data_IF_634778770569
#
_entry.id   IF_634778770569
#
_cell.length_a   1.000
_cell.length_b   1.000
_cell.length_c   1.000
_cell.angle_alpha   90.00
_cell.angle_beta   90.00
_cell.angle_gamma   90.00
#
_symmetry.space_group_name_H-M   'P 1'
#
loop_
_entity.id
_entity.type
_entity.pdbx_description
1 polymer ?
#
# COMPACT_ATOMS: atom_id res chain seq x y z
N UNK A 1 21.56 10.81 9.08
CA UNK A 1 20.00 11.46 8.66
C UNK A 1 19.69 9.84 9.49
N UNK A 2 18.73 10.04 10.79
CA UNK A 2 18.68 8.80 12.02
C UNK A 2 17.24 7.59 11.00
N UNK A 3 17.91 6.22 10.86
CA UNK A 3 17.37 5.05 10.12
C UNK A 3 16.45 5.13 11.56
N UNK A 4 15.11 4.77 11.29
CA UNK A 4 14.30 4.54 12.06
C UNK A 4 14.21 3.32 12.81
N UNK A 5 15.03 2.81 13.87
CA UNK A 5 14.91 1.49 14.60
C UNK A 5 14.04 0.15 14.72
N UNK A 6 12.96 0.06 13.60
CA UNK A 6 12.30 -1.07 13.47
C UNK A 6 12.12 -1.40 11.48
N UNK A 7 12.79 -2.74 12.08
CA UNK A 7 12.63 -3.16 10.60
C UNK A 7 11.07 -3.27 10.04
N UNK A 8 10.31 -2.83 9.15
CA UNK A 8 9.47 -2.01 8.54
C UNK A 8 10.20 -3.18 7.25
N UNK A 9 9.53 -4.37 6.89
CA UNK A 9 8.94 -4.98 5.45
C UNK A 9 8.28 -4.20 4.87
N UNK A 10 8.49 -4.31 3.38
CA UNK A 10 8.11 -3.66 2.49
C UNK A 10 7.10 -5.12 1.59
N UNK A 11 5.93 -4.91 2.29
CA UNK A 11 4.86 -6.20 1.72
C UNK A 11 4.42 -5.87 0.26
N UNK A 12 4.50 -3.77 -0.04
CA UNK A 12 3.45 -3.83 -1.41
C UNK A 12 4.44 -2.38 -1.73
N UNK A 13 4.57 -2.09 -3.17
CA UNK A 13 5.02 -0.94 -3.80
C UNK A 13 3.77 -0.65 -4.52
N UNK A 14 3.86 1.07 -4.44
CA UNK A 14 3.08 1.90 -5.34
C UNK A 14 3.41 1.65 -6.31
N UNK A 15 2.64 1.39 -7.59
CA UNK A 15 3.17 1.47 -8.99
C UNK A 15 2.84 2.41 -9.77
N UNK A 16 2.04 3.23 -9.12
CA UNK A 16 1.24 4.95 -9.75
C UNK A 16 -0.15 4.55 -9.48
N UNK A 17 -0.50 5.96 -9.92
CA UNK A 17 -2.45 6.37 -9.78
C UNK A 17 -3.31 5.21 -10.75
N UNK A 18 -3.92 5.15 -10.39
CA UNK A 18 -5.52 3.71 -10.69
C UNK A 18 -6.62 4.64 -10.89
N UNK A 19 -7.07 4.98 -12.39
CA UNK A 19 -8.47 5.50 -12.83
C UNK A 19 -8.43 6.88 -12.10
N UNK A 20 -9.52 7.73 -12.75
CA UNK A 20 -10.23 8.90 -12.02
C UNK A 20 -10.68 9.39 -10.62
N UNK A 21 -10.70 8.19 -9.94
CA UNK A 21 -11.60 8.19 -9.04
C UNK A 21 -10.33 8.35 -7.58
N UNK A 22 -9.29 8.34 -7.57
CA UNK A 22 -8.29 8.64 -6.53
C UNK A 22 -8.18 7.29 -6.49
N UNK A 23 -8.10 6.01 -7.17
CA UNK A 23 -7.19 5.10 -6.98
C UNK A 23 -5.60 4.71 -6.78
N UNK A 24 -5.11 4.10 -6.29
CA UNK A 24 -3.95 3.78 -6.32
C UNK A 24 -3.65 2.45 -6.83
N UNK A 25 -2.49 2.24 -8.12
CA UNK A 25 -2.09 0.48 -8.04
C UNK A 25 -1.30 0.29 -7.22
N UNK A 26 -1.27 -0.85 -6.24
CA UNK A 26 -0.50 -1.63 -5.81
C UNK A 26 0.22 -2.93 -5.89
N UNK A 27 1.28 -2.92 -6.21
CA UNK A 27 1.78 -4.48 -6.18
C UNK A 27 2.36 -5.06 -5.06
N UNK A 28 1.67 -5.69 -4.84
CA UNK A 28 1.86 -6.91 -3.43
C UNK A 28 3.32 -7.85 -3.83
N UNK A 29 3.97 -8.07 -3.00
CA UNK A 29 4.83 -8.87 -2.79
C UNK A 29 4.33 -9.70 -1.48
N UNK A 30 3.26 -10.11 -1.22
CA UNK A 30 2.67 -11.45 -0.49
C UNK A 30 1.96 -12.46 -1.09
N UNK A 31 1.78 -13.48 -0.53
CA UNK A 31 1.56 -14.43 -1.50
C UNK A 31 0.13 -14.66 -1.35
N UNK A 32 -0.48 -13.74 -1.01
CA UNK A 32 -1.90 -13.14 -1.71
C UNK A 32 -1.92 -11.58 -0.99
N UNK A 33 -2.47 -11.09 -2.09
CA UNK A 33 -2.52 -9.83 -2.85
C UNK A 33 -3.58 -9.20 -1.56
N UNK A 34 -4.50 -9.38 -1.14
CA UNK A 34 -5.34 -8.88 -0.04
C UNK A 34 -5.07 -8.84 1.66
N UNK A 35 -3.95 -9.76 1.63
CA UNK A 35 -3.33 -10.11 2.62
C UNK A 35 -2.37 -8.90 3.42
N UNK A 36 -1.51 -8.22 2.12
CA UNK A 36 -0.82 -6.85 2.29
C UNK A 36 -1.57 -5.65 2.93
N UNK A 37 -3.03 -5.57 2.71
CA UNK A 37 -4.13 -4.84 2.94
C UNK A 37 -4.25 -5.00 4.67
N UNK A 38 -4.75 -6.37 5.00
CA UNK A 38 -5.28 -6.46 6.33
C UNK A 38 -3.76 -6.36 7.52
N UNK A 39 -2.82 -5.61 7.40
CA UNK A 39 -1.19 -5.82 7.87
C UNK A 39 -1.99 -4.55 8.54
N UNK A 40 -3.00 -3.33 8.41
CA UNK A 40 -3.07 -2.19 8.60
C UNK A 40 -2.57 -1.09 7.68
N UNK A 41 -2.50 0.14 8.15
CA UNK A 41 -2.24 1.48 7.35
C UNK A 41 -0.82 1.42 6.97
N UNK A 42 -0.41 1.19 5.46
CA UNK A 42 0.50 1.32 5.16
C UNK A 42 1.73 2.10 5.45
N UNK A 43 2.65 2.24 6.19
CA UNK A 43 3.69 3.18 6.30
C UNK A 43 4.91 3.25 5.49
N UNK A 44 5.51 4.73 5.57
CA UNK A 44 6.85 4.89 4.88
C UNK A 44 7.97 4.27 5.69
N UNK A 45 8.93 4.12 4.82
CA UNK A 45 10.11 3.68 5.95
C UNK A 45 10.82 4.66 6.99
N UNK A 46 10.13 5.75 6.82
CA UNK A 46 9.74 7.05 7.76
C UNK A 46 9.03 6.68 9.35
N UNK A 47 8.58 5.39 8.87
CA UNK A 47 6.78 5.12 9.89
C UNK A 47 6.01 5.99 9.95
N UNK A 48 5.74 6.66 9.18
CA UNK A 48 4.55 7.72 9.15
C UNK A 48 3.22 6.84 7.93
N UNK A 49 2.58 7.12 8.55
CA UNK A 49 1.56 6.58 7.50
C UNK A 49 1.56 7.17 6.45
N UNK A 50 1.33 6.39 5.26
CA UNK A 50 1.75 7.09 4.11
C UNK A 50 0.08 6.54 3.17
N UNK A 51 -0.37 5.77 3.16
CA UNK A 51 -1.90 5.38 2.75
C UNK A 51 -2.50 4.42 3.98
N UNK A 52 -3.68 5.46 3.95
CA UNK A 52 -5.01 4.01 4.63
C UNK A 52 -5.67 3.37 3.54
N UNK A 53 -5.92 2.11 3.17
CA UNK A 53 -6.73 1.81 2.39
C UNK A 53 -7.83 1.50 2.83
N UNK A 54 -9.18 2.22 2.26
CA UNK A 54 -10.23 1.83 2.95
C UNK A 54 -11.06 0.70 1.84
N UNK A 55 -10.32 0.91 0.59
CA UNK A 55 -11.17 -0.25 0.03
C UNK A 55 -10.04 -0.62 -0.95
N UNK A 56 -10.30 -1.79 -1.44
CA UNK A 56 -9.06 -2.05 -2.50
C UNK A 56 -9.48 -3.30 -3.35
N UNK A 57 -9.34 -3.66 -4.46
CA UNK A 57 -9.93 -4.64 -5.53
C UNK A 57 -8.69 -4.81 -6.19
N UNK A 58 -9.22 -6.45 -6.40
CA UNK A 58 -7.55 -7.16 -7.41
C UNK A 58 -7.61 -6.97 -8.48
N UNK A 59 -7.12 -6.40 -9.03
CA UNK A 59 -6.84 -6.18 -11.32
C UNK A 59 -5.80 -7.42 -11.82
N UNK A 60 -5.89 -7.12 -12.71
CA UNK A 60 -5.19 -8.31 -13.39
C UNK A 60 -3.78 -8.98 -13.03
N UNK A 61 -2.99 -7.56 -12.58
CA UNK A 61 -1.88 -7.73 -12.05
C UNK A 61 -1.07 -7.06 -10.92
N UNK A 62 -2.48 -6.57 -10.44
CA UNK A 62 -1.84 -5.47 -9.21
C UNK A 62 -3.27 -5.48 -8.16
N UNK A 63 -3.25 -4.66 -7.20
CA UNK A 63 -4.32 -4.25 -6.63
C UNK A 63 -4.69 -2.51 -6.72
N UNK A 64 -5.87 -2.41 -6.87
CA UNK A 64 -6.00 -1.21 -7.25
C UNK A 64 -6.74 -0.85 -5.35
N UNK A 65 -5.77 0.00 -5.36
CA UNK A 65 -6.82 0.43 -3.00
C UNK A 65 -6.67 1.82 -3.79
N UNK A 66 -8.08 2.08 -2.99
CA UNK A 66 -8.52 3.34 -2.41
C UNK A 66 -8.22 3.68 -0.89
N UNK A 67 -7.30 5.08 -0.88
CA UNK A 67 -6.96 5.45 0.49
C UNK A 67 -7.80 6.69 0.50
N UNK A 68 -8.23 6.96 2.06
CA UNK A 68 -8.36 7.71 2.36
C UNK A 68 -7.93 9.11 2.32
N UNK A 69 -6.61 9.61 1.81
CA UNK A 69 -5.76 10.64 2.15
C UNK A 69 -5.76 10.63 0.69
N UNK A 70 -6.23 10.02 -0.68
CA UNK A 70 -6.21 10.45 -2.19
C UNK A 70 -7.84 11.55 -2.35
#
# INVERSE_FOLDING_TARGET
MPKPSNPLICVAACAGAFGVKGEVKIKSFTEDPKACLTYGPLKDKNGKTLLTVKSSRMVKNAIAAHCEEI
#
